data_IF_685128629087
#
_entry.id   IF_685128629087
#
_cell.length_a   1.000
_cell.length_b   1.000
_cell.length_c   1.000
_cell.angle_alpha   90.00
_cell.angle_beta   90.00
_cell.angle_gamma   90.00
#
_symmetry.space_group_name_H-M   'P 1'
#
loop_
_entity.id
_entity.type
_entity.pdbx_description
1 polymer ?
#
# COMPACT_ATOMS: atom_id res chain seq x y z
N UNK A 1 10.95 -3.62 -3.14
CA UNK A 1 11.13 -1.90 -3.87
C UNK A 1 10.14 -2.03 -5.27
N UNK A 2 9.71 -0.90 -5.70
CA UNK A 2 8.83 -0.62 -6.89
C UNK A 2 10.02 -0.36 -7.46
N UNK A 3 10.50 -0.75 -8.93
CA UNK A 3 10.86 -0.78 -10.07
C UNK A 3 10.27 -0.05 -11.24
N UNK A 4 10.37 0.60 -11.76
CA UNK A 4 9.83 1.21 -12.80
C UNK A 4 10.47 0.83 -14.28
N UNK A 5 10.52 0.45 -15.41
CA UNK A 5 11.37 0.62 -16.83
C UNK A 5 10.70 1.41 -17.48
N UNK A 6 10.92 2.93 -18.21
CA UNK A 6 10.33 3.64 -18.79
C UNK A 6 10.14 2.87 -20.21
N UNK A 7 9.76 3.08 -20.78
CA UNK A 7 9.47 2.85 -22.29
C UNK A 7 10.02 3.61 -23.21
N UNK A 8 10.85 3.73 -24.78
CA UNK A 8 10.75 5.05 -25.26
C UNK A 8 9.97 5.81 -25.78
N UNK A 9 8.46 5.67 -25.51
CA UNK A 9 7.22 5.65 -25.96
C UNK A 9 6.27 6.63 -24.88
N UNK A 10 6.66 6.27 -23.78
CA UNK A 10 5.81 6.28 -22.50
C UNK A 10 6.00 8.08 -21.90
N UNK A 11 5.46 8.83 -22.31
CA UNK A 11 5.07 10.26 -21.39
C UNK A 11 5.93 10.12 -19.97
N UNK A 12 6.42 10.83 -19.69
CA UNK A 12 6.85 10.79 -18.29
C UNK A 12 5.70 10.66 -16.95
N UNK A 13 4.72 11.42 -17.00
CA UNK A 13 3.28 11.28 -16.34
C UNK A 13 2.71 10.04 -16.40
N UNK A 14 3.08 9.50 -17.42
CA UNK A 14 2.16 8.05 -17.32
C UNK A 14 3.20 6.98 -16.51
N UNK A 15 4.36 6.91 -16.21
CA UNK A 15 5.41 6.25 -15.80
C UNK A 15 5.08 6.44 -14.37
N UNK A 16 5.25 8.08 -13.97
CA UNK A 16 4.79 8.19 -12.66
C UNK A 16 3.13 8.08 -12.04
N UNK A 17 2.71 7.74 -13.12
CA UNK A 17 1.32 7.22 -12.31
C UNK A 17 1.13 5.74 -12.35
N UNK A 18 2.19 4.70 -13.17
CA UNK A 18 2.35 3.75 -12.72
C UNK A 18 3.24 3.50 -10.95
N UNK A 19 4.24 4.33 -11.53
CA UNK A 19 5.18 4.42 -10.08
C UNK A 19 4.04 4.50 -8.87
N UNK A 20 3.08 5.15 -8.85
CA UNK A 20 2.35 5.60 -7.70
C UNK A 20 1.10 4.58 -7.07
N UNK A 21 0.97 3.78 -8.28
CA UNK A 21 0.10 2.69 -8.02
C UNK A 21 1.15 1.88 -8.15
N UNK A 22 1.89 1.58 -8.33
CA UNK A 22 2.69 0.13 -7.30
C UNK A 22 3.23 0.53 -6.70
N UNK A 23 3.63 1.57 -5.68
CA UNK A 23 3.79 1.52 -4.65
C UNK A 23 2.99 2.06 -3.86
N UNK A 24 1.44 2.16 -4.18
CA UNK A 24 0.50 1.72 -3.49
C UNK A 24 0.06 0.30 -3.46
N UNK A 25 0.42 -0.10 -3.79
CA UNK A 25 0.55 -1.65 -4.30
C UNK A 25 1.20 -2.76 -3.56
N UNK A 26 2.43 -2.54 -3.28
CA UNK A 26 3.24 -2.96 -2.60
C UNK A 26 3.16 -2.74 -1.14
N UNK A 27 2.39 -1.86 -0.90
CA UNK A 27 1.99 -1.08 0.24
C UNK A 27 3.08 -0.58 1.13
N UNK A 28 4.36 -0.17 0.58
CA UNK A 28 5.56 0.10 1.72
C UNK A 28 5.10 1.92 2.09
N UNK A 29 4.67 2.32 2.08
CA UNK A 29 3.92 3.69 2.88
C UNK A 29 2.87 3.49 3.78
N UNK A 30 1.93 2.04 3.96
CA UNK A 30 1.07 1.59 4.33
C UNK A 30 1.85 0.65 5.77
N UNK A 31 2.96 0.25 5.45
CA UNK A 31 4.08 -0.05 6.58
C UNK A 31 4.66 0.66 7.08
N UNK A 32 5.97 1.52 6.86
CA UNK A 32 6.25 2.76 7.52
C UNK A 32 5.57 3.06 8.15
N UNK A 33 3.86 3.81 7.69
CA UNK A 33 2.91 4.08 9.19
C UNK A 33 2.74 3.04 10.31
N UNK A 34 2.96 1.71 9.84
CA UNK A 34 2.65 0.59 11.06
C UNK A 34 3.75 0.55 11.86
N UNK A 35 5.20 0.70 11.36
CA UNK A 35 5.93 0.96 12.07
C UNK A 35 7.32 1.82 12.62
N UNK A 36 6.44 3.06 12.70
CA UNK A 36 6.50 4.48 13.41
C UNK A 36 6.52 4.54 14.85
N UNK A 37 5.51 3.69 15.46
CA UNK A 37 5.61 3.49 16.84
C UNK A 37 5.69 1.80 16.91
N UNK A 38 6.06 1.20 18.42
CA UNK A 38 5.75 0.07 18.81
C UNK A 38 4.26 -0.06 19.06
N UNK A 39 3.53 -0.94 18.53
CA UNK A 39 2.59 -1.63 18.86
C UNK A 39 1.75 -3.02 19.51
N UNK A 40 1.48 -3.20 20.36
CA UNK A 40 1.77 -4.23 21.07
C UNK A 40 0.78 -5.52 20.19
N UNK A 41 1.30 -7.05 20.52
CA UNK A 41 0.42 -7.76 19.33
C UNK A 41 -0.84 -8.24 19.20
N UNK A 42 -1.40 -7.48 20.61
CA UNK A 42 -2.81 -7.86 20.62
C UNK A 42 -3.46 -6.75 19.92
N UNK A 43 -2.80 -5.39 19.96
CA UNK A 43 -3.76 -4.41 19.46
C UNK A 43 -3.63 -4.29 17.87
N UNK A 44 -2.23 -4.94 17.51
CA UNK A 44 -1.95 -5.03 16.33
C UNK A 44 -2.68 -6.28 15.32
N UNK A 45 -3.79 -7.16 15.88
CA UNK A 45 -4.23 -8.29 15.75
C UNK A 45 -5.43 -7.84 16.15
N UNK A 46 -5.73 -6.92 17.04
CA UNK A 46 -7.26 -6.37 16.76
C UNK A 46 -7.59 -5.47 15.30
N UNK A 47 -6.50 -4.66 14.75
CA UNK A 47 -6.46 -3.56 14.00
C UNK A 47 -6.57 -4.56 12.70
N UNK A 48 -6.04 -5.54 12.67
CA UNK A 48 -6.01 -6.42 11.32
C UNK A 48 -7.34 -7.03 11.10
N UNK A 49 -8.09 -7.41 12.24
CA UNK A 49 -8.68 -8.16 12.09
C UNK A 49 -10.26 -7.07 11.51
N UNK A 50 -10.21 -6.26 12.19
CA UNK A 50 -11.44 -4.30 12.12
C UNK A 50 -10.98 -4.09 10.67
N UNK A 51 -9.17 -4.19 9.73
CA UNK A 51 -9.33 -4.08 8.54
C UNK A 51 -9.93 -5.05 7.68
N UNK A 52 -9.92 -6.23 7.75
CA UNK A 52 -10.10 -7.38 7.17
C UNK A 52 -11.93 -6.85 7.04
N UNK A 53 -12.64 -7.18 8.14
CA UNK A 53 -14.24 -6.74 8.04
C UNK A 53 -14.49 -5.41 7.75
N UNK A 54 -13.54 -4.23 7.39
CA UNK A 54 -13.94 -3.20 6.84
C UNK A 54 -13.85 -3.51 5.06
N UNK A 55 -13.14 -4.53 4.65
CA UNK A 55 -12.48 -4.91 3.52
C UNK A 55 -13.93 -5.86 2.92
N UNK A 56 -14.27 -6.65 3.87
CA UNK A 56 -15.31 -7.52 3.72
C UNK A 56 -16.80 -6.79 3.42
N UNK A 57 -16.88 -5.63 3.85
CA UNK A 57 -18.27 -4.83 4.27
C UNK A 57 -18.22 -3.85 3.02
N UNK A 58 -17.00 -3.18 2.41
CA UNK A 58 -17.00 -2.37 1.08
C UNK A 58 -17.20 -2.95 -0.22
N UNK A 59 -17.61 -4.80 -0.18
CA UNK A 59 -17.55 -5.51 -1.31
C UNK A 59 -19.32 -5.93 -1.92
N UNK A 60 -19.66 -5.46 -0.63
CA UNK A 60 -21.32 -5.34 -1.00
C UNK A 60 -21.19 -3.62 -0.96
#
# INVERSE_FOLDING_TARGET
MAEIKIRKDESLDSALRRFKRQCQRSGVLSEARKREHYEKPSVRRKKKAEAARRKRNKRY
#
